data_IF_503668193513
#
_entry.id   IF_503668193513
#
_cell.length_a   1.000
_cell.length_b   1.000
_cell.length_c   1.000
_cell.angle_alpha   90.00
_cell.angle_beta   90.00
_cell.angle_gamma   90.00
#
_symmetry.space_group_name_H-M   'P 1'
#
loop_
_entity.id
_entity.type
_entity.pdbx_description
1 polymer ?
#
# COMPACT_ATOMS: atom_id res chain seq x y z
N UNK A 1 34.68 -1.64 -2.79
CA UNK A 1 33.28 -1.06 -2.96
C UNK A 1 32.48 -1.28 -4.52
N UNK A 2 31.03 -1.94 -4.77
CA UNK A 2 31.03 -2.22 -5.60
C UNK A 2 29.56 -1.42 -6.20
N UNK A 3 28.98 -1.08 -7.15
CA UNK A 3 28.51 0.02 -7.76
C UNK A 3 27.70 -0.84 -8.55
N UNK A 4 26.58 -0.97 -9.49
CA UNK A 4 26.00 -1.85 -10.60
C UNK A 4 24.47 -0.54 -10.02
N UNK A 5 24.11 -0.05 -11.53
CA UNK A 5 23.64 1.05 -12.17
C UNK A 5 23.21 0.90 -13.48
N UNK A 6 21.59 0.30 -13.66
CA UNK A 6 21.10 -0.30 -14.55
C UNK A 6 20.06 1.13 -15.09
N UNK A 7 19.73 1.53 -16.29
CA UNK A 7 18.82 1.91 -16.44
C UNK A 7 17.92 1.76 -17.55
N UNK A 8 16.01 1.45 -17.49
CA UNK A 8 15.52 0.40 -18.40
C UNK A 8 14.40 1.13 -18.95
N UNK A 9 14.32 1.04 -19.93
CA UNK A 9 13.34 1.34 -20.62
C UNK A 9 11.88 -0.11 -21.20
N UNK A 10 11.13 -0.65 -21.08
CA UNK A 10 10.45 -1.70 -21.07
C UNK A 10 9.08 -0.90 -21.69
N UNK A 11 8.79 -1.44 -22.99
CA UNK A 11 7.20 -1.31 -23.89
C UNK A 11 6.90 -2.71 -23.58
N UNK A 12 5.77 -2.92 -22.64
CA UNK A 12 4.93 -4.40 -23.06
C UNK A 12 4.02 -3.76 -23.62
N UNK A 13 3.51 -4.81 -24.78
CA UNK A 13 2.07 -4.78 -25.84
C UNK A 13 1.27 -5.79 -25.71
N UNK A 14 0.11 -5.86 -25.97
CA UNK A 14 -0.74 -7.07 -26.49
C UNK A 14 -1.02 -7.49 -25.07
N UNK A 15 -1.25 -6.39 -24.14
CA UNK A 15 -1.72 -6.67 -22.75
C UNK A 15 -2.98 -7.62 -22.68
N UNK A 16 -3.05 -8.39 -22.16
CA UNK A 16 -4.60 -9.06 -22.12
C UNK A 16 -5.30 -8.49 -21.15
N UNK A 17 -6.59 -7.77 -21.34
CA UNK A 17 -7.67 -6.99 -20.59
C UNK A 17 -8.79 -7.28 -21.13
N UNK A 18 -9.79 -7.10 -19.96
CA UNK A 18 -11.20 -6.90 -19.88
C UNK A 18 -11.73 -5.66 -20.94
N UNK A 19 -11.83 -5.58 -22.61
CA UNK A 19 -11.88 -4.55 -23.02
C UNK A 19 -13.57 -4.26 -23.05
N UNK A 20 -13.68 -2.76 -22.77
CA UNK A 20 -15.52 -2.26 -23.02
C UNK A 20 -15.61 -2.48 -24.00
N UNK A 21 -17.22 -2.94 -24.41
CA UNK A 21 -17.87 -3.39 -25.32
C UNK A 21 -19.20 -2.27 -25.48
N UNK A 22 -19.83 -1.82 -26.59
CA UNK A 22 -20.45 -0.96 -26.95
C UNK A 22 -21.49 -2.01 -26.34
N UNK A 23 -23.07 -1.46 -25.57
CA UNK A 23 -24.26 -1.24 -24.66
C UNK A 23 -25.25 -2.52 -25.80
N UNK A 24 -24.68 -1.75 -26.92
CA UNK A 24 -25.43 -2.47 -28.05
C UNK A 24 -25.38 -3.87 -28.56
N UNK A 25 -24.21 -4.47 -28.19
CA UNK A 25 -23.79 -5.83 -28.14
C UNK A 25 -24.33 -6.64 -27.22
N UNK A 26 -25.07 -6.18 -26.40
CA UNK A 26 -25.65 -6.84 -24.75
C UNK A 26 -24.78 -7.23 -24.40
N UNK A 27 -23.39 -7.41 -24.48
CA UNK A 27 -22.41 -8.06 -23.81
C UNK A 27 -21.41 -6.53 -23.18
N UNK A 28 -20.65 -7.01 -21.73
CA UNK A 28 -20.12 -5.51 -21.09
C UNK A 28 -18.59 -5.23 -21.55
N UNK A 29 -17.79 -6.16 -21.33
CA UNK A 29 -16.49 -6.32 -21.63
C UNK A 29 -15.97 -8.00 -22.51
N UNK A 30 -14.94 -7.95 -23.17
CA UNK A 30 -14.34 -9.33 -23.97
C UNK A 30 -12.70 -9.03 -23.60
N UNK A 31 -12.39 -10.82 -23.34
CA UNK A 31 -10.87 -10.59 -22.95
C UNK A 31 -10.06 -10.29 -24.57
N UNK A 32 -9.25 -9.39 -24.48
CA UNK A 32 -8.47 -9.17 -25.76
C UNK A 32 -7.41 -8.32 -25.37
N UNK A 33 -6.04 -8.40 -26.48
CA UNK A 33 -4.88 -7.96 -26.40
C UNK A 33 -4.86 -6.57 -26.59
N UNK A 34 -4.98 -6.07 -25.79
CA UNK A 34 -5.54 -4.19 -26.09
C UNK A 34 -4.05 -3.21 -25.34
N UNK A 35 -4.01 -3.78 -24.37
CA UNK A 35 -3.23 -3.07 -23.74
C UNK A 35 -1.58 -3.02 -24.28
N UNK A 36 -1.72 -1.36 -23.97
CA UNK A 36 0.25 -1.12 -23.91
C UNK A 36 0.76 -0.50 -23.11
N UNK A 37 1.93 -1.12 -22.31
CA UNK A 37 2.54 -0.14 -20.89
C UNK A 37 3.34 0.01 -21.09
N UNK A 38 4.51 1.24 -20.84
CA UNK A 38 6.14 1.57 -20.68
C UNK A 38 6.00 1.77 -19.48
N UNK A 39 7.32 1.01 -18.84
CA UNK A 39 7.89 0.97 -17.52
C UNK A 39 9.23 1.47 -17.74
N UNK A 40 9.89 2.82 -17.40
CA UNK A 40 11.19 3.26 -17.45
C UNK A 40 11.25 3.43 -15.93
N UNK A 41 12.78 3.34 -15.54
CA UNK A 41 13.04 3.48 -14.18
C UNK A 41 14.34 3.44 -14.00
N UNK A 42 15.31 3.52 -13.01
CA UNK A 42 16.86 2.90 -12.61
C UNK A 42 16.92 1.66 -11.53
N UNK A 43 17.59 1.36 -11.68
CA UNK A 43 17.79 -0.30 -10.96
C UNK A 43 19.75 0.37 -10.41
N UNK A 44 19.24 -0.21 -8.75
CA UNK A 44 20.37 0.85 -8.28
C UNK A 44 20.91 -0.31 -7.31
N UNK A 45 22.46 -1.10 -7.41
CA UNK A 45 22.51 -1.61 -6.01
C UNK A 45 24.15 -1.39 -5.88
N UNK A 46 24.31 -0.69 -4.58
CA UNK A 46 25.50 -0.15 -3.69
C UNK A 46 26.20 -1.18 -2.92
N UNK A 47 27.13 -2.00 -2.57
CA UNK A 47 27.54 -2.75 -1.99
C UNK A 47 29.30 -2.01 -0.75
N UNK A 48 29.08 -1.77 -0.24
CA UNK A 48 30.09 -1.34 0.51
C UNK A 48 30.82 -2.15 1.56
N UNK A 49 32.18 -2.47 1.97
CA UNK A 49 32.03 -2.59 3.19
C UNK A 49 33.05 -1.61 3.70
N UNK A 50 32.02 -1.24 4.59
CA UNK A 50 32.70 0.48 5.33
C UNK A 50 33.79 0.48 6.37
N UNK A 51 33.80 -0.92 6.91
CA UNK A 51 35.02 -1.11 8.06
C UNK A 51 35.41 -2.73 7.70
N UNK A 52 36.76 -3.14 7.59
CA UNK A 52 37.45 -3.79 7.33
C UNK A 52 38.73 -3.91 8.65
N UNK A 53 37.88 -4.56 9.73
CA UNK A 53 39.68 -5.19 10.87
C UNK A 53 40.06 -6.23 10.86
N UNK A 54 40.57 -6.69 12.00
CA UNK A 54 40.89 -7.91 12.51
C UNK A 54 39.47 -8.30 13.86
N UNK A 55 39.36 -7.32 14.25
CA UNK A 55 38.01 -7.38 15.44
C UNK A 55 36.56 -7.35 14.91
N UNK A 56 36.64 -6.11 13.76
CA UNK A 56 35.47 -5.74 13.46
C UNK A 56 35.19 -5.43 11.57
N UNK A 57 33.85 -5.51 11.30
CA UNK A 57 33.91 -5.68 10.04
C UNK A 57 32.38 -5.24 9.90
N UNK A 58 32.02 -4.70 8.78
CA UNK A 58 31.01 -3.56 8.73
C UNK A 58 30.60 -3.66 7.02
N UNK A 59 29.38 -4.47 6.66
CA UNK A 59 29.28 -5.03 5.02
C UNK A 59 27.57 -3.65 5.07
N UNK A 60 27.61 -2.73 4.10
CA UNK A 60 26.00 -2.55 3.44
C UNK A 60 25.72 -2.75 2.48
N UNK A 61 24.67 -3.07 2.15
CA UNK A 61 24.57 -3.30 0.95
C UNK A 61 22.42 -2.48 0.60
N UNK A 62 22.42 -1.34 -0.36
CA UNK A 62 21.37 -1.08 -0.70
C UNK A 62 21.20 -1.54 -1.93
N UNK A 63 20.12 -1.76 -1.92
CA UNK A 63 19.19 -1.90 -3.27
C UNK A 63 17.80 -1.09 -3.70
N UNK A 64 17.93 -0.50 -4.66
CA UNK A 64 17.03 0.81 -4.69
C UNK A 64 16.48 0.84 -6.57
N UNK A 65 15.46 0.40 -6.77
CA UNK A 65 14.46 0.47 -7.84
C UNK A 65 13.72 2.01 -7.84
N UNK A 66 13.44 2.78 -8.86
CA UNK A 66 12.75 3.91 -9.10
C UNK A 66 11.65 3.25 -10.49
N UNK A 67 10.88 3.23 -10.59
CA UNK A 67 9.94 2.62 -11.68
C UNK A 67 8.86 3.90 -11.98
N UNK A 68 8.97 4.38 -13.28
CA UNK A 68 7.54 4.68 -13.32
C UNK A 68 6.98 4.03 -14.60
N UNK A 69 5.48 3.91 -14.47
CA UNK A 69 4.53 3.15 -14.95
C UNK A 69 3.66 3.99 -15.22
N UNK A 70 3.40 3.59 -17.38
CA UNK A 70 2.53 4.47 -17.59
C UNK A 70 1.83 3.52 -18.70
N UNK A 71 0.54 3.85 -18.71
CA UNK A 71 -0.83 2.71 -20.03
C UNK A 71 -0.21 3.98 -21.08
N UNK A 72 0.24 3.07 -22.48
CA UNK A 72 0.26 4.14 -23.40
C UNK A 72 -0.85 3.29 -24.58
N UNK A 73 -1.81 2.83 -24.18
CA UNK A 73 -2.19 2.66 -25.10
C UNK A 73 -3.56 1.75 -24.87
N UNK A 74 -4.85 1.92 -25.24
CA UNK A 74 -6.11 1.19 -24.73
C UNK A 74 -6.64 1.00 -26.38
N UNK A 75 -6.83 -0.45 -26.96
CA UNK A 75 -7.49 -0.66 -27.75
C UNK A 75 -7.50 -0.01 -28.72
N UNK A 76 -8.41 0.16 -30.27
CA UNK A 76 -8.46 1.09 -31.67
C UNK A 76 -8.56 2.44 -30.67
N UNK A 77 -9.53 2.52 -29.42
CA UNK A 77 -9.72 4.55 -29.19
C UNK A 77 -9.41 4.45 -27.99
N UNK A 78 -8.55 4.07 -27.25
CA UNK A 78 -7.99 4.21 -25.81
C UNK A 78 -9.17 4.76 -25.00
N UNK A 79 -10.34 3.49 -24.66
CA UNK A 79 -11.25 3.82 -23.83
C UNK A 79 -10.86 3.41 -22.68
N UNK A 80 -11.09 3.98 -21.85
CA UNK A 80 -10.96 3.74 -20.01
C UNK A 80 -11.51 2.02 -19.86
N UNK A 81 -10.32 1.23 -19.15
CA UNK A 81 -11.03 0.12 -18.09
C UNK A 81 -11.36 0.36 -16.99
N UNK A 82 -12.85 0.47 -16.71
CA UNK A 82 -12.92 0.08 -15.10
C UNK A 82 -12.92 -1.02 -14.35
N UNK A 83 -12.02 -0.93 -13.25
CA UNK A 83 -11.61 -2.10 -12.84
C UNK A 83 -12.01 -2.18 -11.13
N UNK A 84 -12.04 -3.21 -10.73
CA UNK A 84 -12.02 -3.97 -9.48
C UNK A 84 -13.59 -2.86 -8.79
N UNK A 85 -14.44 -3.64 -8.98
CA UNK A 85 -15.83 -3.25 -8.94
C UNK A 85 -16.64 -3.38 -7.33
N UNK A 86 -16.45 -2.39 -6.75
CA UNK A 86 -16.85 -2.97 -5.22
C UNK A 86 -18.01 -2.30 -4.30
N UNK A 87 -18.41 -1.30 -3.81
CA UNK A 87 -18.98 -0.79 -3.07
C UNK A 87 -19.07 0.84 -3.56
N UNK A 88 -20.33 1.13 -4.23
CA UNK A 88 -20.14 2.39 -4.90
C UNK A 88 -19.80 2.84 -6.63
N UNK A 89 -19.53 1.23 -7.02
CA UNK A 89 -18.81 1.30 -8.68
C UNK A 89 -17.45 0.62 -8.80
N UNK A 90 -17.03 1.21 -9.70
CA UNK A 90 -15.19 0.84 -10.01
C UNK A 90 -14.20 1.72 -8.98
N UNK A 91 -13.36 1.27 -8.39
CA UNK A 91 -12.66 1.73 -7.80
C UNK A 91 -11.07 2.24 -8.31
N UNK A 92 -11.09 1.48 -9.36
CA UNK A 92 -9.55 1.63 -10.36
C UNK A 92 -9.64 1.88 -11.77
N UNK A 93 -8.93 2.39 -12.54
CA UNK A 93 -9.17 2.42 -14.26
C UNK A 93 -7.77 2.27 -14.76
N UNK A 94 -7.97 1.89 -15.82
CA UNK A 94 -6.60 1.66 -16.54
C UNK A 94 -7.18 2.63 -17.41
N UNK A 95 -6.35 3.58 -17.88
CA UNK A 95 -6.35 5.08 -18.79
C UNK A 95 -5.06 5.20 -19.26
N UNK A 96 -5.04 5.29 -20.54
CA UNK A 96 -3.82 6.20 -21.48
C UNK A 96 -3.38 7.13 -20.85
N UNK A 97 -2.47 7.92 -20.45
CA UNK A 97 -0.92 8.39 -20.01
C UNK A 97 -1.01 8.15 -18.65
N UNK A 98 -1.99 7.52 -17.98
CA UNK A 98 -2.09 7.23 -16.72
C UNK A 98 -1.30 6.05 -16.21
N UNK A 99 -1.54 5.75 -14.49
CA UNK A 99 -0.51 4.53 -14.20
C UNK A 99 -1.61 3.27 -14.27
N UNK A 100 -0.85 2.15 -14.31
CA UNK A 100 -1.72 1.22 -14.51
C UNK A 100 -2.54 0.66 -13.25
N UNK A 101 -1.83 0.96 -11.97
CA UNK A 101 -3.39 0.82 -10.99
C UNK A 101 -3.32 1.90 -10.61
N UNK A 102 -4.17 2.83 -11.36
CA UNK A 102 -4.76 3.98 -10.68
C UNK A 102 -6.20 3.84 -10.04
N UNK A 103 -6.07 4.81 -9.03
CA UNK A 103 -7.63 4.39 -8.36
C UNK A 103 -8.84 5.91 -8.48
N UNK A 104 -9.50 5.45 -8.21
CA UNK A 104 -11.18 5.70 -9.17
C UNK A 104 -12.10 6.08 -8.25
N UNK A 105 -12.38 7.57 -7.97
CA UNK A 105 -13.31 7.75 -7.19
C UNK A 105 -14.28 9.31 -7.27
N UNK A 106 -14.69 9.73 -6.38
CA UNK A 106 -14.75 11.37 -6.20
C UNK A 106 -14.03 11.72 -5.47
N UNK A 107 -14.36 13.08 -5.41
CA UNK A 107 -13.14 14.17 -4.92
C UNK A 107 -14.01 14.43 -3.56
N UNK A 108 -13.87 14.20 -2.63
CA UNK A 108 -14.41 14.86 -1.11
C UNK A 108 -14.37 16.41 -0.64
N UNK A 109 -15.15 16.90 -1.19
CA UNK A 109 -15.43 18.43 -1.14
C UNK A 109 -15.51 18.90 0.50
N UNK A 110 -15.80 18.27 1.18
CA UNK A 110 -16.27 18.44 2.91
C UNK A 110 -17.74 17.66 3.21
N UNK A 111 -18.33 18.26 3.84
CA UNK A 111 -19.93 18.05 4.26
C UNK A 111 -20.85 18.72 4.03
N UNK A 112 -22.18 18.43 3.59
CA UNK A 112 -23.36 19.76 3.27
C UNK A 112 -23.32 20.62 4.63
N UNK A 113 -23.28 22.01 4.36
CA UNK A 113 -23.62 22.80 5.72
C UNK A 113 -24.98 23.55 5.64
N UNK A 114 -25.47 24.17 6.57
CA UNK A 114 -26.58 25.12 6.41
C UNK A 114 -26.50 26.15 5.28
N UNK A 115 -25.27 26.65 4.82
CA UNK A 115 -25.15 27.55 3.92
C UNK A 115 -25.37 26.77 2.45
N UNK A 116 -25.08 25.57 2.34
CA UNK A 116 -25.24 24.91 1.09
C UNK A 116 -26.71 25.16 0.74
N UNK A 117 -27.84 24.27 1.68
CA UNK A 117 -29.04 25.12 2.11
C UNK A 117 -29.72 26.10 1.25
N UNK A 118 -29.12 27.09 2.12
CA UNK A 118 -29.27 28.39 1.78
C UNK A 118 -29.19 28.87 0.46
N UNK A 119 -28.20 28.44 -0.24
CA UNK A 119 -27.35 28.74 -1.78
C UNK A 119 -28.58 27.83 -2.60
N UNK A 120 -29.34 26.63 -2.22
CA UNK A 120 -29.92 25.71 -3.19
C UNK A 120 -29.04 24.79 -3.43
N UNK A 121 -28.33 24.73 -3.15
CA UNK A 121 -26.97 23.47 -3.43
C UNK A 121 -27.66 22.05 -3.04
N UNK A 122 -28.16 22.28 -1.71
CA UNK A 122 -28.80 20.99 -0.85
C UNK A 122 -29.86 21.05 -0.27
N UNK A 123 -30.36 20.23 0.07
CA UNK A 123 -31.82 19.89 1.05
C UNK A 123 -31.47 19.68 2.99
N UNK A 124 -32.12 20.23 3.31
CA UNK A 124 -31.93 20.49 5.14
C UNK A 124 -31.68 18.69 5.17
N UNK A 125 -31.69 17.74 4.54
CA UNK A 125 -31.84 16.36 4.64
C UNK A 125 -30.45 16.28 4.39
N UNK A 126 -29.68 17.21 4.11
CA UNK A 126 -28.35 16.86 3.81
C UNK A 126 -27.30 17.25 4.38
N UNK A 127 -27.35 18.19 5.48
CA UNK A 127 -26.79 19.10 6.44
C UNK A 127 -25.91 17.73 6.75
N UNK A 128 -24.43 18.00 7.07
CA UNK A 128 -23.32 17.09 7.55
C UNK A 128 -23.29 15.70 6.73
N UNK A 129 -24.14 15.38 6.00
CA UNK A 129 -23.53 14.33 4.81
C UNK A 129 -22.31 14.84 4.01
N UNK A 130 -21.52 13.68 3.35
CA UNK A 130 -20.60 14.21 2.58
C UNK A 130 -20.83 14.30 1.58
N UNK A 131 -20.03 15.39 1.23
CA UNK A 131 -20.08 16.47 -0.13
C UNK A 131 -19.37 16.30 -1.35
N UNK A 132 -19.17 15.86 -2.42
CA UNK A 132 -18.43 15.30 -3.62
C UNK A 132 -18.80 15.73 -4.85
N UNK A 133 -17.43 15.48 -5.36
CA UNK A 133 -17.93 15.87 -6.77
C UNK A 133 -18.34 14.90 -7.47
N UNK A 134 -19.59 15.32 -8.59
CA UNK A 134 -20.82 14.90 -9.93
C UNK A 134 -19.80 13.76 -10.58
N UNK A 135 -18.75 13.97 -10.58
CA UNK A 135 -18.11 13.06 -11.66
C UNK A 135 -16.73 12.42 -10.74
N UNK A 136 -16.46 11.03 -10.87
CA UNK A 136 -15.44 10.10 -10.95
C UNK A 136 -13.92 10.77 -11.35
N UNK A 137 -12.97 10.52 -10.67
CA UNK A 137 -11.84 11.19 -11.55
C UNK A 137 -10.41 10.17 -11.13
N UNK A 138 -9.38 10.59 -11.39
CA UNK A 138 -8.26 9.64 -10.56
C UNK A 138 -7.97 10.35 -9.63
N UNK A 139 -7.63 9.29 -7.80
CA UNK A 139 -7.88 9.92 -7.03
C UNK A 139 -6.25 9.35 -6.16
N UNK A 140 -5.41 8.84 -6.99
CA UNK A 140 -4.21 8.11 -6.23
C UNK A 140 -3.54 6.78 -7.22
N UNK A 141 -2.68 6.55 -6.71
CA UNK A 141 -2.12 5.31 -7.12
C UNK A 141 -1.63 4.64 -6.70
N UNK A 142 -1.70 3.35 -6.83
CA UNK A 142 -1.31 1.81 -6.23
C UNK A 142 0.00 1.08 -6.44
N UNK A 143 0.52 2.11 -7.03
CA UNK A 143 1.71 1.62 -7.71
C UNK A 143 3.27 2.50 -7.17
N UNK A 144 4.37 2.04 -6.55
CA UNK A 144 5.43 2.56 -5.88
C UNK A 144 6.51 3.17 -7.17
N UNK A 145 6.67 4.70 -6.85
CA UNK A 145 8.08 4.98 -7.18
C UNK A 145 8.98 4.65 -7.25
N UNK A 146 9.22 4.15 -5.66
CA UNK A 146 10.75 3.92 -5.08
C UNK A 146 10.21 2.23 -4.21
N UNK A 147 10.79 1.68 -4.37
CA UNK A 147 10.97 0.59 -3.56
C UNK A 147 12.61 0.05 -3.29
N UNK A 148 13.17 -0.80 -2.49
CA UNK A 148 14.29 -0.96 -2.09
C UNK A 148 14.58 -1.80 -0.43
N UNK A 149 15.63 -1.74 -0.34
CA UNK A 149 16.16 -2.26 0.80
C UNK A 149 17.24 -2.24 1.03
N UNK A 150 18.08 -1.74 2.46
CA UNK A 150 18.95 -1.68 3.31
C UNK A 150 19.76 -2.76 4.39
N UNK A 151 20.36 -3.56 3.96
CA UNK A 151 21.48 -4.43 4.45
C UNK A 151 22.31 -4.28 5.19
N UNK A 152 21.99 -4.29 6.57
CA UNK A 152 23.75 -4.51 7.38
C UNK A 152 24.06 -5.14 7.72
N UNK A 153 25.73 -6.03 7.79
CA UNK A 153 26.14 -7.11 8.11
C UNK A 153 27.14 -6.30 9.03
N UNK A 154 26.97 -6.31 10.43
CA UNK A 154 28.23 -6.13 11.33
C UNK A 154 28.59 -7.50 11.72
N UNK A 155 29.84 -8.02 12.14
CA UNK A 155 30.61 -9.17 12.57
C UNK A 155 31.54 -8.24 14.05
N UNK A 156 31.53 -8.74 15.10
CA UNK A 156 32.65 -8.03 16.09
C UNK A 156 33.23 -9.07 17.27
N UNK A 157 34.05 -9.31 16.52
CA UNK A 157 34.94 -10.73 17.19
C UNK A 157 34.37 -12.23 17.12
N UNK A 158 33.13 -12.87 18.01
CA UNK A 158 32.71 -13.70 17.63
C UNK A 158 31.43 -13.71 17.65
N UNK A 159 31.05 -12.33 17.81
CA UNK A 159 29.00 -11.47 17.44
C UNK A 159 29.18 -11.25 15.89
N UNK A 160 27.85 -11.89 15.59
CA UNK A 160 27.47 -11.60 14.33
C UNK A 160 26.20 -10.94 14.30
N UNK A 161 25.70 -9.41 13.51
CA UNK A 161 24.51 -8.87 13.43
C UNK A 161 24.48 -8.69 11.89
N UNK A 162 22.62 -8.73 11.69
CA UNK A 162 22.30 -8.44 10.47
C UNK A 162 20.78 -7.55 10.61
N UNK A 163 20.90 -6.40 10.51
CA UNK A 163 19.85 -5.40 9.87
C UNK A 163 19.29 -5.65 8.73
N UNK A 164 18.25 -6.24 8.31
CA UNK A 164 17.37 -5.83 7.17
C UNK A 164 16.27 -4.95 7.15
N UNK A 165 16.52 -4.07 6.67
CA UNK A 165 15.87 -2.80 6.43
C UNK A 165 14.97 -2.98 4.67
N UNK A 166 13.51 -2.84 4.73
CA UNK A 166 12.65 -2.76 3.74
C UNK A 166 12.04 -1.22 3.42
N UNK A 167 12.01 -0.29 2.20
CA UNK A 167 11.85 0.57 2.35
C UNK A 167 10.32 0.71 0.75
N UNK A 168 9.72 1.55 1.46
CA UNK A 168 8.53 1.75 0.02
C UNK A 168 8.09 2.89 -0.11
N UNK A 169 8.43 3.78 -0.84
CA UNK A 169 7.97 5.02 -1.19
C UNK A 169 6.89 5.93 -2.84
N UNK A 170 6.14 6.86 -2.26
CA UNK A 170 5.29 7.37 -3.80
C UNK A 170 4.16 6.43 -3.92
N UNK A 171 3.78 5.58 -2.77
CA UNK A 171 3.05 4.88 -3.15
C UNK A 171 1.49 5.05 -2.52
N UNK A 172 0.56 4.60 -2.94
CA UNK A 172 -1.02 5.10 -2.29
C UNK A 172 -1.47 4.15 -1.40
N UNK A 173 -2.68 4.19 -0.57
CA UNK A 173 -3.11 2.83 -0.15
C UNK A 173 -4.93 2.92 -0.08
N UNK A 174 -5.46 2.45 -0.87
CA UNK A 174 -7.03 2.82 -0.67
C UNK A 174 -7.43 2.12 0.59
N UNK A 175 -8.14 2.40 1.67
CA UNK A 175 -8.09 2.11 2.49
C UNK A 175 -9.71 2.08 2.86
N UNK A 176 -10.16 1.18 2.29
CA UNK A 176 -11.85 0.68 1.69
C UNK A 176 -12.20 0.00 2.97
N UNK A 177 -11.37 0.18 4.16
CA UNK A 177 -12.25 -0.26 5.55
C UNK A 177 -13.13 0.70 6.03
N UNK A 178 -12.78 2.17 5.69
CA UNK A 178 -13.78 3.44 5.86
C UNK A 178 -15.30 3.28 5.43
N UNK A 179 -15.48 2.66 3.83
CA UNK A 179 -16.76 1.93 4.34
C UNK A 179 -17.46 1.61 5.61
N UNK A 180 -16.73 0.73 6.46
CA UNK A 180 -17.53 -0.17 7.50
C UNK A 180 -17.07 1.24 7.98
N UNK A 181 -15.81 1.21 8.76
CA UNK A 181 -15.53 2.29 10.04
C UNK A 181 -16.32 3.10 10.10
N UNK A 182 -16.23 4.20 8.95
CA UNK A 182 -16.36 5.83 8.65
C UNK A 182 -17.90 6.02 7.87
N UNK A 183 -18.51 5.35 7.27
CA UNK A 183 -19.50 5.76 6.50
C UNK A 183 -21.05 4.64 7.02
N UNK A 184 -20.87 3.52 7.52
CA UNK A 184 -21.54 2.77 8.30
C UNK A 184 -22.46 3.01 9.32
N UNK A 185 -22.23 4.04 9.92
CA UNK A 185 -22.52 4.28 11.45
C UNK A 185 -23.88 3.68 11.80
N UNK A 186 -23.74 2.61 13.23
CA UNK A 186 -24.84 2.03 14.40
C UNK A 186 -25.25 0.86 13.29
N UNK A 187 -24.85 0.25 12.33
CA UNK A 187 -24.32 -0.86 11.83
C UNK A 187 -23.57 -2.08 11.67
N UNK A 188 -22.48 -0.93 11.91
CA UNK A 188 -20.75 -1.91 12.08
C UNK A 188 -20.30 -0.76 13.30
N UNK A 189 -18.94 -1.46 13.70
CA UNK A 189 -18.19 -0.51 14.90
C UNK A 189 -17.09 0.26 13.69
N UNK A 190 -16.54 1.08 14.40
CA UNK A 190 -16.01 2.32 14.05
C UNK A 190 -14.78 2.45 14.32
N UNK A 191 -13.67 3.44 13.92
CA UNK A 191 -12.77 3.77 14.08
C UNK A 191 -12.60 4.88 15.37
N UNK A 192 -12.50 4.57 16.60
CA UNK A 192 -12.68 6.00 17.55
C UNK A 192 -12.88 7.43 17.21
N UNK A 193 -11.59 7.63 16.51
CA UNK A 193 -11.94 9.18 15.86
C UNK A 193 -13.00 9.55 15.19
N UNK A 194 -14.43 8.45 14.72
CA UNK A 194 -15.56 9.13 14.18
C UNK A 194 -16.10 10.33 15.54
N UNK A 195 -15.64 9.76 16.36
CA UNK A 195 -16.27 10.91 17.84
C UNK A 195 -16.06 11.80 17.97
N UNK A 196 -14.43 12.11 17.64
CA UNK A 196 -13.97 13.54 17.10
C UNK A 196 -13.80 14.26 15.41
N UNK A 197 -14.39 13.41 15.20
CA UNK A 197 -13.91 13.87 13.85
C UNK A 197 -15.07 14.59 13.09
N UNK A 198 -16.20 13.52 13.04
CA UNK A 198 -17.49 13.59 12.37
C UNK A 198 -18.24 14.94 12.75
N UNK A 199 -18.89 15.50 11.92
CA UNK A 199 -20.07 16.50 12.13
C UNK A 199 -20.64 16.63 12.60
N UNK A 200 -21.02 17.73 13.83
CA UNK A 200 -21.35 17.44 14.74
C UNK A 200 -22.37 19.08 14.65
N UNK A 201 -22.13 19.50 13.60
CA UNK A 201 -22.43 21.72 13.48
C UNK A 201 -21.62 22.27 13.56
N UNK A 202 -20.61 22.01 14.42
CA UNK A 202 -19.73 23.31 15.07
C UNK A 202 -18.24 23.35 14.37
N UNK A 203 -17.59 22.25 12.96
CA UNK A 203 -16.82 22.35 12.27
C UNK A 203 -17.53 22.43 10.97
N UNK A 204 -18.03 23.23 10.23
CA UNK A 204 -18.46 23.40 8.74
C UNK A 204 -16.64 22.35 7.70
N UNK A 205 -15.37 22.65 8.26
CA UNK A 205 -14.49 22.47 7.15
C UNK A 205 -14.22 20.90 7.65
N UNK A 206 -14.77 19.84 8.11
CA UNK A 206 -14.94 18.53 8.65
C UNK A 206 -14.78 17.80 7.11
N UNK A 207 -14.17 16.76 6.78
CA UNK A 207 -14.23 16.18 6.15
C UNK A 207 -15.27 14.63 6.66
N UNK A 208 -15.34 14.59 7.74
CA UNK A 208 -15.56 13.12 7.90
C UNK A 208 -17.28 13.70 8.31
N UNK A 209 -18.39 13.10 7.73
CA UNK A 209 -20.08 12.91 7.40
C UNK A 209 -20.32 12.95 9.55
N UNK A 210 -21.76 13.79 9.39
CA UNK A 210 -22.10 13.31 10.93
C UNK A 210 -22.61 12.09 11.01
N UNK A 211 -22.75 11.91 12.56
CA UNK A 211 -23.29 10.61 12.81
C UNK A 211 -25.02 10.44 12.57
N UNK A 212 -25.19 9.63 11.71
CA UNK A 212 -26.76 9.51 11.81
C UNK A 212 -27.36 8.03 12.40
N UNK A 213 -27.92 8.15 12.72
CA UNK A 213 -28.63 6.48 13.72
C UNK A 213 -29.49 6.28 12.35
N UNK A 214 -29.33 4.19 11.92
CA UNK A 214 -29.99 4.14 11.06
C UNK A 214 -31.46 4.22 11.69
N UNK A 215 -32.10 4.41 10.84
CA UNK A 215 -33.69 4.11 11.31
C UNK A 215 -34.36 3.97 9.73
N UNK A 216 -34.61 2.58 9.55
CA UNK A 216 -34.71 2.03 7.48
C UNK A 216 -33.68 1.92 6.92
N UNK A 217 -33.88 0.89 6.51
CA UNK A 217 -32.48 0.25 5.33
C UNK A 217 -31.65 1.47 4.56
N UNK A 218 -30.58 1.33 4.94
CA UNK A 218 -29.40 2.02 3.94
C UNK A 218 -29.90 3.83 3.68
N UNK A 219 -31.14 4.07 3.74
CA UNK A 219 -31.90 5.20 3.27
C UNK A 219 -30.90 6.87 3.79
N UNK A 220 -29.73 6.51 4.79
CA UNK A 220 -29.16 7.73 5.52
C UNK A 220 -27.44 7.81 4.91
N UNK A 221 -26.98 6.76 4.66
CA UNK A 221 -25.23 6.53 4.60
C UNK A 221 -25.12 6.11 2.80
N UNK A 222 -24.56 7.25 2.81
CA UNK A 222 -23.42 7.30 1.17
C UNK A 222 -22.05 6.85 1.38
N UNK A 223 -22.11 6.09 0.92
CA UNK A 223 -20.66 5.08 1.03
C UNK A 223 -20.27 5.19 -0.49
N UNK A 224 -19.93 6.00 -0.80
CA UNK A 224 -18.91 5.97 -2.69
C UNK A 224 -17.50 6.53 -2.18
N UNK A 225 -17.05 5.70 -3.16
CA UNK A 225 -15.25 5.98 -2.53
C UNK A 225 -14.43 7.31 -3.33
N UNK A 226 -14.18 8.15 -1.92
CA UNK A 226 -13.68 9.08 -2.37
C UNK A 226 -12.22 9.53 -2.25
N UNK A 227 -11.28 10.43 -2.25
CA UNK A 227 -10.17 10.87 -1.98
C UNK A 227 -9.53 10.90 -0.67
N UNK A 228 -10.44 10.78 0.49
CA UNK A 228 -10.57 10.83 1.92
C UNK A 228 -10.41 9.17 2.10
N UNK A 229 -10.54 8.22 1.12
CA UNK A 229 -9.99 7.28 1.63
C UNK A 229 -8.58 6.63 1.24
N UNK A 230 -7.65 7.66 0.59
CA UNK A 230 -6.37 7.36 -0.29
C UNK A 230 -5.75 7.94 0.72
N UNK A 231 -4.77 7.31 1.46
CA UNK A 231 -3.68 7.51 2.11
C UNK A 231 -2.06 7.07 1.56
N UNK A 232 -1.26 8.13 1.92
CA UNK A 232 0.40 7.78 1.77
C UNK A 232 0.36 6.50 2.16
N UNK A 233 0.72 5.40 1.18
CA UNK A 233 1.28 3.81 1.45
C UNK A 233 2.62 3.70 1.49
N UNK A 234 3.08 4.74 1.89
CA UNK A 234 4.90 4.47 2.08
C UNK A 234 5.03 4.49 3.47
N UNK A 235 6.44 3.46 3.22
CA UNK A 235 7.01 2.64 4.40
C UNK A 235 7.90 2.34 5.06
N UNK A 236 8.59 2.32 6.44
CA UNK A 236 9.50 1.45 6.10
C UNK A 236 9.67 0.57 7.40
N UNK A 237 9.81 -0.84 7.06
CA UNK A 237 9.67 -1.80 7.98
C UNK A 237 11.09 -2.69 8.06
N UNK A 238 11.16 -3.24 9.01
CA UNK A 238 12.38 -3.99 9.55
C UNK A 238 11.86 -5.76 9.08
N UNK A 239 12.43 -6.18 8.13
CA UNK A 239 12.37 -7.38 7.68
C UNK A 239 12.93 -8.55 8.65
N UNK A 240 14.24 -8.08 9.48
CA UNK A 240 14.85 -8.81 10.19
C UNK A 240 15.89 -8.13 10.69
N UNK A 241 16.11 -8.56 12.14
CA UNK A 241 16.93 -7.96 13.25
C UNK A 241 17.58 -9.55 13.80
N UNK A 242 18.86 -9.73 13.18
CA UNK A 242 19.89 -10.83 13.41
C UNK A 242 20.42 -10.58 14.25
N UNK A 243 21.10 -11.32 15.94
CA UNK A 243 21.74 -11.31 16.44
C UNK A 243 22.65 -12.70 17.11
N UNK A 244 24.30 -13.02 16.08
CA UNK A 244 24.31 -14.41 16.42
C UNK A 244 25.61 -14.09 17.45
N UNK A 245 25.84 -15.41 18.34
CA UNK A 245 27.50 -15.48 19.00
C UNK A 245 28.14 -17.28 17.99
N UNK A 246 29.01 -17.00 18.12
CA UNK A 246 30.00 -18.18 17.42
C UNK A 246 31.25 -18.55 18.62
N UNK A 247 30.42 -19.82 19.28
CA UNK A 247 31.83 -20.21 19.93
C UNK A 247 32.93 -20.43 19.49
N UNK A 248 33.85 -19.92 20.51
CA UNK A 248 35.61 -20.85 19.93
C UNK A 248 35.67 -22.09 19.48
N UNK A 249 36.36 -22.83 18.55
CA UNK A 249 36.39 -24.05 18.65
C UNK A 249 37.18 -25.19 19.46
N UNK A 250 38.13 -24.10 20.53
CA UNK A 250 38.87 -24.84 21.25
C UNK A 250 38.18 -25.28 22.24
N UNK A 251 37.36 -24.27 22.64
CA UNK A 251 36.63 -25.09 23.63
C UNK A 251 35.50 -25.91 24.06
N UNK A 252 34.95 -26.09 22.32
CA UNK A 252 34.24 -26.85 21.80
C UNK A 252 35.05 -28.94 21.66
N UNK A 253 36.25 -28.47 21.25
CA UNK A 253 36.76 -29.83 21.29
C UNK A 253 36.56 -30.55 22.66
N UNK A 254 36.45 -30.48 23.55
CA UNK A 254 36.13 -31.02 24.28
C UNK A 254 34.56 -31.85 24.52
N UNK A 255 33.59 -31.13 24.00
CA UNK A 255 32.56 -31.68 23.91
C UNK A 255 31.90 -32.61 22.49
N UNK A 256 33.18 -32.66 22.02
CA UNK A 256 33.06 -33.37 20.38
C UNK A 256 32.50 -32.38 19.51
N UNK A 257 32.22 -31.64 19.46
CA UNK A 257 31.94 -30.52 18.61
C UNK A 257 33.09 -29.82 17.57
N UNK A 258 32.51 -29.08 16.25
CA UNK A 258 33.55 -28.45 15.32
C UNK A 258 32.82 -27.42 15.65
N UNK A 259 31.72 -26.89 15.69
CA UNK A 259 31.30 -25.48 15.57
C UNK A 259 29.68 -25.36 16.35
N UNK A 260 30.04 -24.37 17.27
CA UNK A 260 28.34 -24.03 18.13
C UNK A 260 28.44 -22.62 17.53
N UNK A 261 26.62 -22.06 17.10
CA UNK A 261 26.42 -21.02 16.84
C UNK A 261 25.21 -21.13 17.74
N UNK A 262 24.63 -19.68 18.63
CA UNK A 262 23.46 -19.47 19.16
C UNK A 262 22.92 -18.31 18.51
N UNK A 263 21.98 -17.77 18.17
CA UNK A 263 20.73 -17.09 17.14
C UNK A 263 19.71 -16.89 17.88
N UNK A 264 19.70 -15.47 18.11
CA UNK A 264 18.08 -15.05 17.87
C UNK A 264 17.36 -13.87 17.00
N UNK A 265 16.30 -14.39 16.30
CA UNK A 265 15.89 -13.24 15.31
C UNK A 265 14.69 -13.13 15.81
N UNK A 266 14.13 -11.57 15.02
CA UNK A 266 13.11 -11.19 14.93
C UNK A 266 12.76 -10.60 13.59
N UNK A 267 11.94 -11.18 12.98
CA UNK A 267 10.76 -10.90 11.48
C UNK A 267 9.68 -9.88 11.79
N UNK A 268 9.92 -9.17 10.95
CA UNK A 268 8.70 -8.26 10.72
C UNK A 268 8.76 -7.34 12.12
N UNK A 269 9.42 -7.18 12.68
CA UNK A 269 9.82 -6.60 13.99
C UNK A 269 9.00 -5.08 14.46
N UNK A 270 9.47 -3.92 13.54
CA UNK A 270 9.02 -2.88 13.53
C UNK A 270 8.19 -2.57 12.17
N UNK A 271 7.47 -1.81 11.51
CA UNK A 271 7.10 -1.23 10.59
C UNK A 271 6.46 -0.02 10.75
N UNK A 272 7.14 1.33 9.93
CA UNK A 272 6.90 2.63 10.13
C UNK A 272 5.92 2.97 8.94
N UNK A 273 4.62 3.54 9.18
CA UNK A 273 4.05 4.18 8.07
C UNK A 273 4.02 5.26 8.55
N UNK A 274 2.74 6.49 7.26
CA UNK A 274 2.27 7.63 7.10
C UNK A 274 1.33 7.74 8.34
N UNK A 275 0.88 8.89 8.83
CA UNK A 275 -0.16 8.95 9.91
C UNK A 275 -1.39 8.81 9.59
N UNK A 276 -1.85 9.15 8.69
CA UNK A 276 -3.13 9.33 7.66
C UNK A 276 -3.50 7.72 7.51
N UNK A 277 -2.33 6.79 7.38
CA UNK A 277 -2.75 5.22 7.20
C UNK A 277 -3.19 4.48 8.45
N UNK A 278 -4.31 3.83 8.55
CA UNK A 278 -5.30 3.72 9.69
C UNK A 278 -5.05 2.20 9.47
N UNK A 279 -4.58 1.41 8.70
CA UNK A 279 -4.74 -0.42 8.37
C UNK A 279 -3.77 -0.92 8.89
N UNK A 280 -3.42 -1.89 9.15
CA UNK A 280 -2.46 -2.85 9.44
C UNK A 280 -0.92 -2.74 9.10
N UNK A 281 -1.39 -3.26 7.60
CA UNK A 281 -0.36 -3.61 6.73
C UNK A 281 -0.37 -2.70 5.33
N UNK A 282 0.50 -1.47 5.08
CA UNK A 282 0.01 -0.74 3.60
C UNK A 282 0.76 -1.32 2.50
N UNK A 283 1.20 -2.68 2.61
CA UNK A 283 1.31 -3.52 1.45
C UNK A 283 0.61 -4.66 0.93
N UNK A 284 -0.59 -4.43 1.89
CA UNK A 284 -2.02 -5.52 1.67
C UNK A 284 -3.12 -5.52 0.74
N UNK A 285 -3.56 -6.47 0.37
CA UNK A 285 -4.53 -6.27 -0.47
C UNK A 285 -5.62 -7.17 -0.27
N UNK A 286 -6.97 -6.65 -0.63
CA UNK A 286 -8.29 -7.65 -0.04
C UNK A 286 -8.93 -7.62 -1.76
N UNK A 287 -8.45 -7.15 -2.55
CA UNK A 287 -8.99 -7.80 -4.24
C UNK A 287 -8.53 -8.86 -4.94
N UNK A 288 -8.04 -10.06 -3.91
CA UNK A 288 -8.25 -11.45 -4.35
C UNK A 288 -7.12 -11.59 -5.49
N UNK A 289 -8.02 -12.27 -6.31
CA UNK A 289 -7.20 -12.70 -7.85
C UNK A 289 -7.15 -10.99 -8.76
N UNK A 290 -7.68 -10.30 -8.73
CA UNK A 290 -7.61 -9.07 -9.47
C UNK A 290 -5.58 -8.36 -9.45
N UNK A 291 -5.27 -8.45 -10.55
CA UNK A 291 -4.12 -8.33 -11.09
C UNK A 291 -3.47 -7.22 -10.72
N UNK A 292 -5.02 -6.41 -10.72
CA UNK A 292 -4.37 -4.57 -11.04
C UNK A 292 -4.99 -4.02 -9.04
N UNK A 293 -5.40 -5.01 -8.38
CA UNK A 293 -6.04 -4.28 -7.21
C UNK A 293 -5.44 -4.00 -5.94
N UNK A 294 -4.07 -4.23 -6.68
CA UNK A 294 -2.63 -3.64 -5.39
C UNK A 294 -2.64 -2.51 -4.58
N UNK A 295 -2.14 -2.57 -3.22
CA UNK A 295 -2.68 -1.59 -1.98
C UNK A 295 -4.18 -1.04 -2.18
N UNK A 296 -5.38 -1.77 -2.25
CA UNK A 296 -6.86 -1.64 -2.05
C UNK A 296 -6.81 -2.52 -0.11
N UNK A 297 -6.89 -1.96 -0.08
CA UNK A 297 -7.06 -2.84 1.44
C UNK A 297 -8.61 -2.99 2.07
N UNK A 298 -9.55 -3.96 2.48
CA UNK A 298 -10.52 -4.57 2.93
C UNK A 298 -10.39 -5.01 4.45
N UNK A 299 -9.74 -4.88 5.55
CA UNK A 299 -9.25 -5.75 6.59
C UNK A 299 -8.62 -6.57 6.43
N UNK A 300 -7.85 -6.73 5.55
CA UNK A 300 -6.36 -7.44 5.66
C UNK A 300 -5.60 -7.73 6.97
N UNK A 301 -5.15 -8.92 7.13
CA UNK A 301 -4.43 -8.56 8.23
C UNK A 301 -2.69 -8.60 7.64
N UNK A 302 -2.25 -8.06 9.10
CA UNK A 302 -0.78 -7.55 8.83
C UNK A 302 0.02 -9.22 8.36
N UNK A 303 1.43 -8.63 8.12
CA UNK A 303 2.61 -9.70 8.40
C UNK A 303 2.93 -10.25 9.64
N UNK A 304 2.91 -11.38 10.11
CA UNK A 304 3.10 -12.05 11.80
C UNK A 304 4.34 -11.49 12.27
N UNK A 305 4.72 -11.17 13.11
CA UNK A 305 5.83 -10.29 13.76
C UNK A 305 6.13 -11.95 14.45
N UNK A 306 7.75 -12.58 14.43
CA UNK A 306 8.17 -13.77 14.85
C UNK A 306 9.65 -13.79 15.19
N UNK A 307 9.32 -13.81 16.51
CA UNK A 307 10.53 -14.32 17.14
C UNK A 307 11.34 -15.90 17.59
N UNK A 308 12.25 -15.63 17.29
CA UNK A 308 13.33 -17.47 17.44
C UNK A 308 14.36 -16.98 17.90
N UNK A 309 14.41 -18.29 19.06
CA UNK A 309 15.91 -18.44 19.04
C UNK A 309 16.41 -19.74 18.33
N UNK A 310 17.73 -19.70 17.39
CA UNK A 310 18.04 -21.10 17.17
C UNK A 310 19.33 -21.44 17.79
N UNK A 311 19.89 -22.46 17.38
CA UNK A 311 21.30 -23.07 17.21
C UNK A 311 21.94 -23.63 16.53
N UNK A 312 22.86 -23.54 15.86
CA UNK A 312 23.53 -24.14 14.45
C UNK A 312 24.62 -25.27 15.18
N UNK A 313 25.12 -26.60 15.04
CA UNK A 313 25.71 -27.37 15.48
C UNK A 313 26.24 -28.06 14.70
N UNK A 314 27.59 -28.45 14.66
CA UNK A 314 28.42 -28.94 13.25
C UNK A 314 29.14 -29.77 14.52
N UNK A 315 29.23 -31.27 14.47
CA UNK A 315 29.99 -32.14 15.13
C UNK A 315 31.33 -32.34 14.67
#
# INVERSE_FOLDING_TARGET
MNFDVSYYHKKTTDLLLDAPLPTSTGFSTVMKNIGAVKNQGLDMMITGTLVNSENFNWKSSLNLNYNKNEVVQLGENNADILMNNWVGGANSIIRVGENLNSFYGYRRLGVFTQADVDAGNAKSEDIGRAKRTTEKEIIGKGLPDWTGSFINNLSYKNFDFTLDLQFVKGVEVMQQFYHSTYDRFGITNGLKEILTDAYNGTNPNTMQQAIYLTNGGHRGQETNVDDSWIADGSYLRVNLIQLGYTFNPEILKRAGMSRLRIYANANNPFLFTAKEFKGYDPESTSQGTSQFGQNMTFFAYPRAKTFSLGVNVTF
#
